data_IF_629338172964
#
_entry.id   IF_629338172964
#
_cell.length_a   1.000
_cell.length_b   1.000
_cell.length_c   1.000
_cell.angle_alpha   90.00
_cell.angle_beta   90.00
_cell.angle_gamma   90.00
#
_symmetry.space_group_name_H-M   'P 1'
#
loop_
_entity.id
_entity.type
_entity.pdbx_description
1 polymer ?
#
# COMPACT_ATOMS: atom_id res chain seq x y z
N UNK A 1 -9.41 19.23 -7.48
CA UNK A 1 -8.12 19.13 -7.41
C UNK A 1 -7.37 18.38 -7.99
N UNK A 2 -6.25 18.65 -8.96
CA UNK A 2 -5.82 16.72 -8.66
C UNK A 2 -4.86 16.39 -7.47
N UNK A 3 -5.46 15.05 -7.22
CA UNK A 3 -5.33 14.36 -5.97
C UNK A 3 -3.20 14.26 -6.41
N UNK A 4 -2.99 13.89 -7.73
CA UNK A 4 -1.55 13.23 -7.62
C UNK A 4 -0.69 14.36 -7.81
N UNK A 5 -0.90 15.18 -7.27
CA UNK A 5 0.61 16.52 -7.28
C UNK A 5 0.30 16.48 -6.05
N UNK A 6 -0.50 16.09 -5.10
CA UNK A 6 0.04 15.83 -3.46
C UNK A 6 1.61 15.33 -3.13
N UNK A 7 2.19 15.74 -2.60
CA UNK A 7 3.24 15.53 -1.68
C UNK A 7 2.94 14.11 -1.08
N UNK A 8 4.38 13.09 -1.93
CA UNK A 8 4.66 12.10 -0.95
C UNK A 8 4.04 10.74 -1.85
N UNK A 9 3.94 9.28 -1.63
CA UNK A 9 3.96 8.11 -2.72
C UNK A 9 2.62 8.09 -2.28
N UNK A 10 1.73 8.93 -3.02
CA UNK A 10 -0.11 8.90 -2.86
C UNK A 10 -0.32 7.44 -3.41
N UNK A 11 0.26 6.77 -4.49
CA UNK A 11 -0.16 5.69 -4.94
C UNK A 11 0.35 4.64 -4.01
N UNK A 12 1.76 4.47 -3.19
CA UNK A 12 1.66 3.72 -2.63
C UNK A 12 0.95 3.44 -1.38
N UNK A 13 0.37 4.33 -0.29
CA UNK A 13 -0.15 4.45 0.10
C UNK A 13 -1.79 3.82 0.02
N UNK A 14 -2.07 4.43 -0.83
CA UNK A 14 -3.71 3.74 -1.68
C UNK A 14 -3.23 2.32 -1.94
N UNK A 15 -2.37 1.80 -2.67
CA UNK A 15 -1.67 0.68 -3.14
C UNK A 15 -1.92 -0.51 -1.95
N UNK A 16 -1.27 -0.03 -0.52
CA UNK A 16 -1.42 -0.94 0.70
C UNK A 16 -2.71 -0.54 1.44
N UNK A 17 -4.12 0.45 0.85
CA UNK A 17 -5.16 0.82 1.70
C UNK A 17 -5.38 1.25 2.83
N UNK A 18 -4.06 1.87 2.84
CA UNK A 18 -4.28 3.10 4.10
C UNK A 18 -4.89 4.51 3.59
N UNK A 19 -6.03 5.06 4.82
CA UNK A 19 -7.04 6.10 4.20
C UNK A 19 -5.88 7.17 4.59
N UNK A 20 -6.78 8.30 3.79
CA UNK A 20 -6.30 9.34 4.25
C UNK A 20 -6.67 10.23 4.80
N UNK A 21 -5.91 11.37 5.95
CA UNK A 21 -6.63 12.36 6.90
C UNK A 21 -6.52 13.73 6.06
N UNK A 22 -7.26 14.13 5.87
CA UNK A 22 -7.37 15.98 5.74
C UNK A 22 -7.65 16.46 6.93
N UNK A 23 -6.78 17.78 6.92
CA UNK A 23 -6.76 18.66 8.17
C UNK A 23 -8.23 19.11 8.17
N UNK A 24 -9.00 19.55 6.66
CA UNK A 24 -10.51 20.13 6.64
C UNK A 24 -10.88 18.89 5.75
N UNK A 25 -12.11 18.93 5.21
CA UNK A 25 -12.68 18.20 4.19
C UNK A 25 -13.05 18.63 3.29
N UNK A 26 -12.41 19.54 2.74
CA UNK A 26 -12.34 20.52 1.34
C UNK A 26 -10.87 20.59 0.91
N UNK A 27 -9.71 20.22 1.50
CA UNK A 27 -8.47 20.02 1.47
C UNK A 27 -8.24 19.14 0.21
N UNK A 28 -7.37 19.78 -0.38
CA UNK A 28 -6.68 18.70 -1.84
C UNK A 28 -5.79 17.72 -1.20
N UNK A 29 -5.40 17.83 -0.43
CA UNK A 29 -4.04 16.55 0.19
C UNK A 29 -4.42 16.62 1.11
N UNK A 30 -4.00 15.34 1.50
CA UNK A 30 -4.18 14.89 2.90
C UNK A 30 -2.99 14.99 3.48
N UNK A 31 -2.79 15.63 4.74
CA UNK A 31 -1.94 15.46 5.79
C UNK A 31 -0.88 14.27 6.34
N UNK A 32 -1.62 13.27 6.60
CA UNK A 32 -1.23 12.42 6.40
C UNK A 32 -1.88 10.49 6.23
N UNK A 33 -1.46 9.55 6.08
CA UNK A 33 -2.50 8.43 6.26
C UNK A 33 -2.10 7.29 7.60
N UNK A 34 -3.70 7.38 7.51
CA UNK A 34 -3.88 6.07 8.75
C UNK A 34 -3.76 4.54 7.79
N UNK A 35 -2.77 4.01 8.28
CA UNK A 35 -2.28 2.71 8.12
C UNK A 35 -2.41 1.69 9.23
N UNK A 36 -3.59 1.66 9.97
CA UNK A 36 -3.76 0.73 11.35
C UNK A 36 -4.15 -0.66 10.82
N UNK A 37 -5.12 -0.34 9.45
CA UNK A 37 -5.20 -1.95 9.02
C UNK A 37 -4.24 -2.74 8.74
N UNK A 38 -2.89 -2.25 8.65
CA UNK A 38 -1.80 -2.99 8.30
C UNK A 38 -0.92 -3.61 9.62
N UNK A 39 -1.64 -2.90 10.88
CA UNK A 39 -0.83 -3.21 11.98
C UNK A 39 -1.66 -4.83 12.45
N UNK A 40 -2.53 -5.33 12.11
CA UNK A 40 -3.24 -6.24 12.18
C UNK A 40 -2.74 -7.72 11.33
N UNK A 41 -1.59 -7.44 10.39
CA UNK A 41 -1.46 -8.11 9.34
C UNK A 41 -0.80 -9.30 10.18
N UNK A 42 -0.92 -11.05 9.57
CA UNK A 42 0.03 -11.95 10.12
C UNK A 42 1.56 -11.03 9.58
N UNK A 43 2.60 -11.40 10.18
CA UNK A 43 4.08 -11.10 9.99
C UNK A 43 4.55 -11.59 8.60
N UNK A 44 4.12 -12.96 8.49
CA UNK A 44 4.06 -13.48 6.68
C UNK A 44 3.09 -13.28 6.24
N UNK A 45 2.57 -12.19 5.68
CA UNK A 45 1.77 -11.59 4.65
C UNK A 45 2.00 -10.16 4.38
N UNK A 46 1.93 -9.76 2.84
CA UNK A 46 1.97 -8.46 2.05
C UNK A 46 0.32 -7.94 1.69
N UNK A 47 0.29 -6.49 1.97
CA UNK A 47 -1.04 -6.48 1.58
C UNK A 47 -0.44 -5.17 0.33
N UNK A 48 -1.24 -5.85 -1.06
CA UNK A 48 -1.25 -5.09 -1.66
C UNK A 48 -2.75 -5.15 -2.70
N UNK A 49 -3.08 -3.96 -2.99
CA UNK A 49 -4.86 -3.74 -3.70
C UNK A 49 -5.90 -4.35 -3.01
N UNK A 50 -5.49 -4.16 -1.51
CA UNK A 50 -6.83 -4.18 -0.74
C UNK A 50 -6.99 -6.00 -0.24
N UNK A 51 -5.72 -6.80 -1.03
CA UNK A 51 -5.76 -8.25 -1.31
C UNK A 51 -4.22 -8.44 -0.07
N UNK A 52 -4.64 -9.93 0.73
CA UNK A 52 -3.22 -10.32 1.53
C UNK A 52 -3.28 -11.47 0.54
N UNK A 53 -1.22 -11.15 0.67
CA UNK A 53 -0.35 -12.61 -0.07
C UNK A 53 0.08 -13.25 1.18
N UNK A 54 0.55 -14.28 1.02
CA UNK A 54 1.29 -15.26 1.97
C UNK A 54 2.60 -15.01 1.44
N UNK A 55 3.51 -14.85 2.54
CA UNK A 55 5.34 -15.07 2.19
C UNK A 55 5.22 -15.88 1.25
N UNK A 56 6.65 -15.61 0.18
CA UNK A 56 6.96 -16.84 -0.84
C UNK A 56 5.74 -16.93 -1.86
N UNK A 57 4.83 -16.22 -1.74
CA UNK A 57 3.77 -15.96 -3.24
C UNK A 57 4.65 -15.24 -3.76
N UNK A 58 4.98 -15.84 -5.50
CA UNK A 58 6.06 -15.45 -6.47
C UNK A 58 5.10 -14.27 -7.85
N UNK A 59 4.00 -14.63 -7.14
CA UNK A 59 2.88 -13.64 -8.32
C UNK A 59 2.29 -13.39 -7.52
N UNK A 60 1.97 -11.81 -7.34
CA UNK A 60 0.66 -10.84 -7.41
C UNK A 60 -0.25 -11.13 -8.81
N UNK A 61 -1.62 -11.73 -8.48
CA UNK A 61 -2.19 -11.21 -9.54
C UNK A 61 -3.34 -10.47 -9.11
N UNK A 62 -3.29 -9.69 -9.02
CA UNK A 62 -4.41 -7.90 -9.89
C UNK A 62 -4.09 -8.43 -11.20
N UNK A 63 -5.50 -8.48 -11.37
CA UNK A 63 -6.25 -8.18 -12.63
C UNK A 63 -5.29 -6.56 -13.19
N UNK A 64 -4.86 -6.51 -14.70
CA UNK A 64 -3.93 -5.67 -15.00
C UNK A 64 -2.99 -4.58 -14.34
N UNK A 65 -1.99 -5.18 -14.32
CA UNK A 65 -0.80 -4.56 -14.36
C UNK A 65 0.65 -5.43 -14.65
N UNK A 66 0.89 -5.04 -15.96
CA UNK A 66 2.11 -5.70 -16.51
C UNK A 66 3.44 -5.51 -15.58
N UNK A 67 3.62 -4.76 -14.50
CA UNK A 67 4.57 -4.28 -13.21
C UNK A 67 4.60 -5.51 -12.16
N UNK A 68 3.01 -6.09 -12.53
CA UNK A 68 3.12 -7.04 -11.23
C UNK A 68 3.74 -8.45 -11.35
N UNK A 69 4.25 -8.86 -12.45
CA UNK A 69 4.89 -9.62 -12.66
C UNK A 69 5.84 -10.49 -12.22
N UNK A 70 6.83 -8.96 -11.87
CA UNK A 70 8.09 -9.12 -10.64
C UNK A 70 7.84 -8.42 -9.50
N UNK A 71 6.50 -8.56 -8.61
CA UNK A 71 6.51 -8.72 -7.59
C UNK A 71 6.45 -10.10 -6.83
N UNK A 72 6.85 -9.75 -5.53
CA UNK A 72 7.08 -11.00 -5.00
C UNK A 72 7.02 -10.31 -3.05
N UNK A 73 6.05 -11.44 -2.51
CA UNK A 73 5.94 -11.20 -0.84
C UNK A 73 6.56 -12.06 -0.38
N UNK A 74 8.14 -11.33 0.49
CA UNK A 74 8.82 -11.44 1.33
C UNK A 74 9.27 -11.13 3.03
N UNK A 75 9.63 -12.06 3.52
CA UNK A 75 9.87 -11.45 4.60
C UNK A 75 10.74 -10.17 4.70
N UNK A 76 10.46 -9.22 5.97
CA UNK A 76 11.59 -8.06 5.81
C UNK A 76 12.83 -8.58 6.65
N UNK A 77 13.59 -9.13 5.87
CA UNK A 77 14.91 -9.72 6.68
C UNK A 77 16.01 -8.40 6.79
N UNK A 78 15.23 -7.69 8.26
CA UNK A 78 16.03 -6.50 8.91
C UNK A 78 17.51 -7.37 8.98
N UNK A 79 18.56 -6.66 7.92
CA UNK A 79 19.89 -7.11 7.97
C UNK A 79 20.36 -6.56 8.84
N UNK A 80 20.74 -7.23 10.36
CA UNK A 80 21.09 -7.14 11.32
C UNK A 80 23.01 -6.58 11.32
#
# INVERSE_FOLDING_TARGET
CDKLKCPGPIKFYKDISCQPIYAKQEDCCPIRYNCSSLSLRPESSCVIYGQAYHIWVNRIEPENHECNEACSCSVYAQHG
#
